data_IF_868458911854
#
_entry.id   IF_868458911854
#
_cell.length_a   1.000
_cell.length_b   1.000
_cell.length_c   1.000
_cell.angle_alpha   90.00
_cell.angle_beta   90.00
_cell.angle_gamma   90.00
#
_symmetry.space_group_name_H-M   'P 1'
#
loop_
_entity.id
_entity.type
_entity.pdbx_description
1 polymer ?
#
# COMPACT_ATOMS: atom_id res chain seq x y z
N UNK A 1 12.81 -5.43 6.47
CA UNK A 1 11.93 -6.65 6.36
C UNK A 1 11.87 -7.03 5.17
N UNK A 2 13.01 -7.99 4.96
CA UNK A 2 13.21 -8.54 3.76
C UNK A 2 12.31 -10.30 3.69
N UNK A 3 11.12 -10.22 3.11
CA UNK A 3 10.01 -10.89 3.40
C UNK A 3 10.40 -11.77 1.37
N UNK A 4 9.75 -12.87 1.77
CA UNK A 4 9.89 -13.93 0.28
C UNK A 4 8.93 -12.88 -0.68
N UNK A 5 7.68 -12.31 -0.35
CA UNK A 5 6.80 -11.09 -1.11
C UNK A 5 7.46 -9.98 -1.16
N UNK A 6 7.10 -9.85 -2.48
CA UNK A 6 7.28 -8.17 -2.94
C UNK A 6 5.80 -7.22 -2.43
N UNK A 7 6.20 -6.51 -2.00
CA UNK A 7 5.11 -4.76 -1.75
C UNK A 7 4.52 -4.48 -3.53
N UNK A 8 5.15 -4.82 -4.08
CA UNK A 8 4.62 -4.70 -5.80
C UNK A 8 5.76 -5.26 -6.60
N UNK A 9 4.63 -5.70 -7.93
CA UNK A 9 5.64 -5.66 -9.19
C UNK A 9 5.33 -5.12 -10.20
N UNK A 10 5.95 -4.43 -10.75
CA UNK A 10 6.22 -3.88 -11.89
C UNK A 10 6.21 -5.54 -13.27
N UNK A 11 4.81 -5.38 -14.06
CA UNK A 11 4.56 -6.53 -15.35
C UNK A 11 4.26 -5.82 -16.38
N UNK A 12 4.94 -5.60 -17.99
CA UNK A 12 3.73 -5.80 -18.74
C UNK A 12 2.94 -4.33 -18.61
N UNK A 13 3.41 -3.26 -18.06
CA UNK A 13 3.05 -2.08 -17.90
C UNK A 13 2.61 -1.78 -17.07
N UNK A 14 1.78 -2.95 -16.28
CA UNK A 14 1.22 -2.52 -14.56
C UNK A 14 2.17 -2.96 -13.29
N UNK A 15 1.02 -2.06 -12.35
CA UNK A 15 1.73 -2.56 -11.51
C UNK A 15 0.85 -3.68 -10.09
N UNK A 16 1.11 -4.16 -9.75
CA UNK A 16 0.38 -5.31 -9.00
C UNK A 16 0.99 -4.82 -7.29
N UNK A 17 0.29 -4.60 -6.45
CA UNK A 17 0.75 -4.25 -5.26
C UNK A 17 0.39 -5.38 -4.33
N UNK A 18 0.66 -5.54 -3.45
CA UNK A 18 0.21 -6.52 -2.11
C UNK A 18 -0.57 -5.52 -1.45
N UNK A 19 -1.78 -6.30 -0.59
CA UNK A 19 -2.67 -6.05 0.57
C UNK A 19 -2.02 -4.82 1.28
N UNK A 20 -2.40 -3.48 1.68
CA UNK A 20 -1.43 -3.18 2.59
C UNK A 20 -2.50 -3.05 3.86
N UNK A 21 -1.46 -2.63 5.29
CA UNK A 21 -2.52 -2.65 6.51
C UNK A 21 -1.75 -1.13 6.77
N UNK A 22 -2.19 -0.63 8.05
CA UNK A 22 -2.04 0.66 8.56
C UNK A 22 -0.87 0.54 9.32
N UNK A 23 0.45 -0.13 8.98
CA UNK A 23 1.69 0.33 9.86
C UNK A 23 2.36 1.75 9.51
N UNK A 24 3.00 1.92 10.66
CA UNK A 24 3.75 2.98 10.69
C UNK A 24 5.24 2.23 10.11
N UNK A 25 6.05 2.65 8.66
CA UNK A 25 7.16 2.33 8.37
C UNK A 25 8.42 2.38 9.18
N UNK A 26 8.83 3.03 10.52
CA UNK A 26 9.62 3.20 10.80
C UNK A 26 9.58 2.12 12.17
N UNK A 27 8.09 2.26 12.92
CA UNK A 27 8.05 1.19 14.21
C UNK A 27 7.57 -0.25 13.29
N UNK A 28 7.05 -0.24 12.57
CA UNK A 28 6.72 -1.70 11.53
C UNK A 28 5.23 -2.14 12.56
N UNK A 29 4.76 -1.18 13.56
CA UNK A 29 3.50 -1.31 14.23
C UNK A 29 2.55 -0.69 13.52
N UNK A 30 1.12 -1.43 13.67
CA UNK A 30 0.13 -0.95 13.45
C UNK A 30 -0.17 0.50 14.23
N UNK A 31 -0.35 1.67 13.39
CA UNK A 31 -1.10 3.14 14.08
C UNK A 31 -2.12 3.04 15.01
N UNK A 32 -2.18 3.39 16.14
CA UNK A 32 -2.95 3.70 17.04
C UNK A 32 -4.21 4.89 16.14
N UNK A 33 -5.16 4.41 16.68
CA UNK A 33 -6.76 5.18 15.74
C UNK A 33 -7.80 4.84 15.40
N UNK A 34 -8.95 5.46 14.71
CA UNK A 34 -10.42 4.52 14.51
C UNK A 34 -9.66 4.17 12.95
N UNK A 35 -11.40 4.11 12.19
CA UNK A 35 -11.10 3.18 11.26
C UNK A 35 -10.26 4.73 10.20
N UNK A 36 -10.72 5.53 10.38
CA UNK A 36 -10.58 6.61 9.35
C UNK A 36 -9.10 6.61 9.56
N UNK A 37 -8.36 7.33 10.69
CA UNK A 37 -7.08 7.35 10.25
C UNK A 37 -6.35 6.11 9.85
N UNK A 38 -7.01 4.87 10.24
CA UNK A 38 -6.14 3.72 9.18
C UNK A 38 -6.27 3.40 8.00
N UNK A 39 -7.44 3.92 7.36
CA UNK A 39 -7.87 4.39 5.89
C UNK A 39 -6.56 5.06 5.26
N UNK A 40 -7.03 6.10 6.12
CA UNK A 40 -5.56 7.19 5.54
C UNK A 40 -3.76 6.63 5.66
N UNK A 41 -3.95 6.03 6.16
CA UNK A 41 -2.31 5.26 6.23
C UNK A 41 -2.28 4.34 5.04
N UNK A 42 -3.29 3.68 5.13
CA UNK A 42 -3.19 2.41 4.19
C UNK A 42 -3.26 3.24 2.34
N UNK A 43 -4.32 4.36 2.39
CA UNK A 43 -4.06 4.79 1.30
C UNK A 43 -2.63 5.71 0.90
N UNK A 44 -1.64 6.13 1.64
CA UNK A 44 -1.12 7.07 1.42
C UNK A 44 0.33 5.73 1.45
N UNK A 45 0.39 4.76 1.60
CA UNK A 45 1.45 3.69 1.33
C UNK A 45 1.22 3.00 -0.22
N UNK A 46 -0.22 2.90 -0.65
CA UNK A 46 -0.35 2.18 -2.07
C UNK A 46 0.29 3.24 -3.18
N UNK A 47 0.51 4.17 -2.91
CA UNK A 47 0.93 5.60 -3.57
C UNK A 47 2.56 4.96 -4.06
N UNK A 48 3.27 3.88 -4.46
CA UNK A 48 4.52 3.30 -4.17
C UNK A 48 4.84 3.11 -5.70
N UNK A 49 5.57 4.33 -5.75
CA UNK A 49 6.55 4.40 -7.27
C UNK A 49 5.71 5.44 -8.42
N UNK A 50 6.22 6.55 -8.37
CA UNK A 50 5.84 7.23 -9.87
C UNK A 50 4.47 6.99 -10.25
N UNK A 51 3.41 6.01 -9.84
CA UNK A 51 2.31 5.86 -10.23
C UNK A 51 0.97 6.87 -9.51
N UNK A 52 -0.08 7.37 -9.81
CA UNK A 52 -0.83 8.19 -9.29
C UNK A 52 -2.15 7.67 -9.12
N UNK A 53 -2.66 7.87 -7.78
CA UNK A 53 -4.52 7.52 -7.69
C UNK A 53 -5.22 7.19 -8.79
N UNK A 54 -4.79 8.54 -9.86
CA UNK A 54 -5.48 8.79 -11.23
C UNK A 54 -5.43 7.32 -12.10
N UNK A 55 -4.43 6.98 -11.74
CA UNK A 55 -3.63 5.12 -12.49
C UNK A 55 -4.94 4.13 -12.31
N UNK A 56 -5.32 3.92 -10.54
CA UNK A 56 -5.59 2.96 -10.55
C UNK A 56 -6.69 2.17 -10.94
N UNK A 57 -6.91 1.30 -11.91
CA UNK A 57 -7.50 0.69 -12.72
C UNK A 57 -9.01 -0.02 -11.95
N UNK A 58 -8.23 -1.00 -11.18
CA UNK A 58 -8.99 -1.95 -9.83
C UNK A 58 -8.68 -1.92 -8.80
N UNK A 59 -9.74 -2.16 -8.10
CA UNK A 59 -9.50 -2.51 -6.18
C UNK A 59 -10.31 -3.75 -6.48
N UNK A 60 -9.40 -4.97 -5.46
CA UNK A 60 -9.93 -5.96 -5.23
C UNK A 60 -11.07 -5.67 -3.43
N UNK A 61 -12.03 -6.03 -3.81
CA UNK A 61 -13.44 -5.49 -2.59
C UNK A 61 -13.05 -6.85 -1.68
#
# INVERSE_FOLDING_TARGET
>A
MGGLLSQGIVANGLVFTSGAIAQDPTTGQVIDGDIEEHTDRVHVWAAAQDFTRDEVCWFDY
#
